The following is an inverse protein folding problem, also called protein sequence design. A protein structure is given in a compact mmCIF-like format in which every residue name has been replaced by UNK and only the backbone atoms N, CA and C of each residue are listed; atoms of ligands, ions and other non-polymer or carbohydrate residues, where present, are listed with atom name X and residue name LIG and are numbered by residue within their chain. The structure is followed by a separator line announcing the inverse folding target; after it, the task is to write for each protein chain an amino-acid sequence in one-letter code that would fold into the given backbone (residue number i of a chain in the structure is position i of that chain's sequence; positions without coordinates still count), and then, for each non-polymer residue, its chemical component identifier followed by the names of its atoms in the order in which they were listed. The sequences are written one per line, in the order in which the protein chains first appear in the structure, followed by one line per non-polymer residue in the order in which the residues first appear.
data_IF_060087822087
#
_entry.id   IF_060087822087
#
_cell.length_a   1.000
_cell.length_b   1.000
_cell.length_c   1.000
_cell.angle_alpha   90.00
_cell.angle_beta   90.00
_cell.angle_gamma   90.00
#
_symmetry.space_group_name_H-M   'P 1'
#
loop_
_entity.id
_entity.type
_entity.pdbx_description
1 polymer ?
#
# COMPACT_ATOMS: atom_id res chain seq x y z
N UNK A 1 1.26 -11.02 1.27
CA UNK A 1 0.24 -9.76 2.11
C UNK A 1 -0.95 -9.65 0.96
N UNK A 2 -2.31 -9.79 1.53
CA UNK A 2 -3.38 -9.83 0.74
C UNK A 2 -3.80 -8.00 0.36
N UNK A 3 -4.50 -8.00 -0.93
CA UNK A 3 -5.19 -6.56 -0.78
C UNK A 3 -5.81 -5.75 0.33
N UNK A 4 -6.29 -6.78 0.97
CA UNK A 4 -7.13 -6.05 2.26
C UNK A 4 -6.03 -5.66 3.40
N UNK A 5 -4.91 -6.29 3.45
CA UNK A 5 -4.19 -5.78 4.87
C UNK A 5 -3.43 -4.68 4.00
N UNK A 6 -3.21 -4.55 2.26
CA UNK A 6 -2.31 -3.23 1.59
C UNK A 6 -3.68 -2.22 1.61
N UNK A 7 -4.42 -2.19 1.71
CA UNK A 7 -5.94 -0.91 1.94
C UNK A 7 -5.68 -0.96 3.51
N UNK A 8 -5.40 -1.59 4.26
CA UNK A 8 -5.53 -1.05 5.89
C UNK A 8 -3.87 -0.27 5.88
N UNK A 9 -2.88 -0.85 5.35
CA UNK A 9 -1.98 -0.48 5.58
C UNK A 9 -1.61 0.94 4.72
N UNK A 10 -2.12 1.18 3.75
CA UNK A 10 -2.82 2.71 2.82
C UNK A 10 -3.31 3.28 3.83
N UNK A 11 -4.42 2.95 4.43
CA UNK A 11 -5.52 3.76 5.23
C UNK A 11 -4.70 4.53 6.22
N UNK A 12 -4.08 3.38 6.84
CA UNK A 12 -3.71 3.69 8.68
C UNK A 12 -2.40 5.15 8.09
N UNK A 13 -1.73 4.53 6.62
CA UNK A 13 -0.12 5.17 6.68
C UNK A 13 -0.54 6.79 5.73
N UNK A 14 -1.88 7.00 5.12
CA UNK A 14 -1.88 7.66 4.78
C UNK A 14 -2.55 9.48 4.52
N UNK A 15 -1.76 9.58 6.15
CA UNK A 15 -1.27 10.76 6.44
C UNK A 15 -0.08 11.38 6.81
N UNK A 16 0.67 10.03 6.56
CA UNK A 16 2.31 10.19 5.86
C UNK A 16 2.56 10.06 4.58
N UNK A 17 1.94 9.58 3.64
CA UNK A 17 1.99 9.54 2.72
C UNK A 17 1.31 10.69 1.71
N UNK A 18 2.02 10.58 0.09
CA UNK A 18 1.88 12.04 -0.28
C UNK A 18 1.02 11.20 -1.50
N UNK A 19 -0.51 10.78 -0.99
CA UNK A 19 -1.27 10.51 -1.84
C UNK A 19 -3.00 11.46 -1.65
N UNK A 20 -3.09 11.21 -3.29
CA UNK A 20 -4.38 12.02 -3.06
C UNK A 20 -5.69 10.83 -2.66
N UNK A 21 -5.86 9.60 -2.60
CA UNK A 21 -6.94 8.93 -2.85
C UNK A 21 -5.73 7.58 -1.81
N UNK A 22 -6.80 6.84 -1.96
CA UNK A 22 -6.50 5.12 -0.68
C UNK A 22 -5.83 4.31 -1.91
N UNK A 23 -6.51 4.16 -3.23
CA UNK A 23 -5.64 3.96 -4.37
C UNK A 23 -4.42 3.84 -4.75
N UNK A 24 -4.19 5.39 -4.63
CA UNK A 24 -2.74 6.17 -4.91
C UNK A 24 -1.68 5.66 -3.66
N UNK A 25 -2.33 5.49 -2.16
CA UNK A 25 -1.64 5.02 -1.39
C UNK A 25 -1.55 3.69 -1.10
N UNK A 26 -2.34 2.48 -1.82
CA UNK A 26 -1.97 1.54 -2.18
C UNK A 26 -0.88 1.06 -2.97
N UNK A 27 -1.00 2.11 -4.10
CA UNK A 27 0.30 1.84 -5.20
C UNK A 27 1.44 2.10 -4.41
N UNK A 28 1.64 3.13 -3.83
CA UNK A 28 2.87 3.75 -3.12
C UNK A 28 3.44 2.43 -2.31
N UNK A 29 2.04 2.46 -1.64
CA UNK A 29 3.03 0.89 -0.47
C UNK A 29 2.84 -0.51 -1.33
N UNK A 30 2.54 -1.04 -2.30
CA UNK A 30 2.86 -1.34 -3.45
C UNK A 30 3.90 -1.76 -3.85
N UNK A 31 4.74 -0.64 -4.27
CA UNK A 31 5.95 -0.15 -4.32
C UNK A 31 7.08 -0.67 -3.77
N UNK A 32 6.37 -0.31 -2.24
CA UNK A 32 8.05 -0.07 -1.79
C UNK A 32 7.68 -2.07 -0.80
N UNK A 33 6.54 -2.81 -1.08
CA UNK A 33 6.46 -4.19 -0.88
C UNK A 33 7.15 -4.87 -1.24
N UNK A 34 6.71 -4.39 -2.94
CA UNK A 34 7.80 -4.90 -4.29
C UNK A 34 8.76 -4.76 -4.23
N UNK A 35 9.89 -4.09 -3.81
CA UNK A 35 11.42 -3.62 -3.87
C UNK A 35 11.33 -4.29 -2.47
N UNK A 36 11.27 -4.58 -1.56
CA UNK A 36 11.69 -5.29 -0.27
C UNK A 36 11.14 -7.29 -0.78
N UNK A 37 10.83 -7.43 -2.14
CA UNK A 37 10.58 -8.51 -2.35
C UNK A 37 9.41 -9.49 -1.69
N UNK A 38 8.45 -8.80 -1.18
CA UNK A 38 7.03 -8.89 -0.75
C UNK A 38 5.95 -9.05 -2.24
N UNK A 39 5.61 -10.61 -2.21
CA UNK A 39 4.67 -10.57 -2.97
C UNK A 39 3.35 -9.95 -2.45
N UNK A 40 2.39 -9.48 -2.84
CA UNK A 40 0.99 -8.99 -3.21
C UNK A 40 0.05 -10.11 -3.95
N UNK A 41 -0.45 -11.00 -3.12
CA UNK A 41 -1.25 -12.26 -3.46
C UNK A 41 -2.83 -11.12 -3.53
N UNK A 42 -3.75 -11.55 -4.52
CA UNK A 42 -4.56 -10.92 -4.65
C UNK A 42 -5.77 -11.39 -3.68
#
# INVERSE_FOLDING_TARGET
MTKAQLEEIAKTKMVDLNANDVEGAMKIVAGTARSMGIKIEQ
#
